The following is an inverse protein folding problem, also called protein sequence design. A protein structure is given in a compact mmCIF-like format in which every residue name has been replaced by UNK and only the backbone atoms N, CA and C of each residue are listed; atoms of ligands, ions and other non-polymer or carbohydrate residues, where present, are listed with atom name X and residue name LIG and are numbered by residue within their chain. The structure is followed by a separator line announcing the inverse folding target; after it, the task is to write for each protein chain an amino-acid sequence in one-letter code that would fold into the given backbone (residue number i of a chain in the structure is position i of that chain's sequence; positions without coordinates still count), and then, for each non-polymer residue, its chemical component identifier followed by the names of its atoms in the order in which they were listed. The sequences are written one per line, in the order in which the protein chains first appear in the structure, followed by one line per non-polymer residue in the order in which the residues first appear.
data_IF_952777938051
#
_entry.id   IF_952777938051
#
_cell.length_a   1.000
_cell.length_b   1.000
_cell.length_c   1.000
_cell.angle_alpha   90.00
_cell.angle_beta   90.00
_cell.angle_gamma   90.00
#
_symmetry.space_group_name_H-M   'P 1'
#
loop_
_entity.id
_entity.type
_entity.pdbx_description
1 polymer ?
#
# COMPACT_ATOMS: atom_id res chain seq x y z
N UNK A 1 -30.64 -34.04 -4.61
CA UNK A 1 -29.37 -33.97 -4.53
C UNK A 1 -28.84 -32.24 -4.58
N UNK A 2 -29.84 -31.30 -4.71
CA UNK A 2 -29.84 -29.98 -5.05
C UNK A 2 -29.62 -29.22 -3.46
N UNK A 3 -30.72 -29.87 -2.55
CA UNK A 3 -31.16 -29.29 -1.65
C UNK A 3 -29.93 -29.23 -0.24
N UNK A 4 -29.15 -30.22 -0.20
CA UNK A 4 -27.77 -30.26 0.26
C UNK A 4 -26.89 -29.44 0.14
N UNK A 5 -26.39 -28.86 -1.05
CA UNK A 5 -25.71 -27.71 -1.37
C UNK A 5 -25.93 -26.70 -1.18
N UNK A 6 -27.14 -26.42 -0.92
CA UNK A 6 -27.44 -24.73 -0.45
C UNK A 6 -27.34 -24.31 1.08
N UNK A 7 -27.65 -26.08 1.52
CA UNK A 7 -26.97 -25.94 3.04
C UNK A 7 -25.79 -25.96 3.69
N UNK A 8 -25.00 -26.53 2.74
CA UNK A 8 -23.43 -25.98 3.00
C UNK A 8 -23.15 -24.88 2.83
N UNK A 9 -23.30 -23.72 1.85
CA UNK A 9 -23.28 -22.97 1.66
C UNK A 9 -23.99 -21.61 2.55
N UNK A 10 -24.77 -22.09 3.06
CA UNK A 10 -25.72 -20.84 3.99
C UNK A 10 -24.80 -21.11 5.65
N UNK A 11 -24.37 -22.00 5.91
CA UNK A 11 -23.35 -22.27 7.02
C UNK A 11 -22.03 -21.79 7.09
N UNK A 12 -21.41 -21.69 5.96
CA UNK A 12 -20.23 -21.07 4.94
C UNK A 12 -20.61 -19.85 5.84
N UNK A 13 -21.33 -18.73 5.45
CA UNK A 13 -21.52 -17.51 5.30
C UNK A 13 -21.67 -17.33 6.43
N UNK A 14 -22.70 -18.05 7.30
CA UNK A 14 -23.05 -17.26 8.70
C UNK A 14 -21.83 -17.94 9.71
N UNK A 15 -20.54 -18.68 9.32
CA UNK A 15 -19.59 -19.02 10.05
C UNK A 15 -18.41 -17.50 9.54
N UNK A 16 -18.60 -16.86 8.43
CA UNK A 16 -17.90 -15.83 8.58
C UNK A 16 -18.19 -14.37 9.34
N UNK A 17 -19.63 -14.76 9.27
CA UNK A 17 -20.74 -13.36 10.21
C UNK A 17 -19.64 -13.70 11.49
N UNK A 18 -20.08 -14.71 12.23
CA UNK A 18 -19.67 -14.68 14.01
C UNK A 18 -17.84 -14.88 13.94
N UNK A 19 -17.22 -14.80 13.17
CA UNK A 19 -15.77 -15.39 13.08
C UNK A 19 -15.33 -13.32 13.47
N UNK A 20 -16.05 -12.68 13.04
CA UNK A 20 -15.70 -11.16 13.16
C UNK A 20 -16.58 -10.52 14.65
N UNK A 21 -16.63 -11.31 15.67
CA UNK A 21 -17.31 -10.85 16.82
C UNK A 21 -16.64 -10.76 17.61
N UNK A 22 -15.53 -11.55 17.54
CA UNK A 22 -14.18 -12.45 18.24
C UNK A 22 -13.09 -12.22 18.08
N UNK A 23 -12.66 -11.24 17.55
CA UNK A 23 -10.79 -10.62 18.18
C UNK A 23 -11.18 -10.24 19.20
N UNK A 24 -9.87 -10.86 20.21
CA UNK A 24 -9.27 -10.56 21.01
C UNK A 24 -8.91 -9.00 20.93
N UNK A 25 -9.27 -8.38 21.78
CA UNK A 25 -9.12 -6.66 21.59
C UNK A 25 -7.94 -6.90 22.93
N UNK A 26 -6.62 -7.71 22.47
CA UNK A 26 -5.38 -7.72 23.10
C UNK A 26 -4.01 -7.39 21.96
N UNK A 27 -3.57 -6.38 22.33
CA UNK A 27 -2.29 -6.20 22.13
C UNK A 27 -2.24 -5.19 20.50
N UNK A 28 -3.33 -3.95 20.56
CA UNK A 28 -2.48 -2.60 19.96
C UNK A 28 -2.13 -1.93 21.50
N UNK A 29 -0.78 -2.51 21.68
CA UNK A 29 0.00 -1.30 22.79
C UNK A 29 -0.51 0.07 22.14
N UNK A 30 -1.34 0.57 22.30
CA UNK A 30 -1.46 2.39 22.37
C UNK A 30 0.12 3.01 22.79
N UNK A 31 0.81 4.05 21.73
CA UNK A 31 2.27 4.43 22.20
C UNK A 31 1.48 5.44 22.70
N UNK A 32 1.04 6.04 23.92
CA UNK A 32 0.45 7.08 24.38
C UNK A 32 1.36 8.16 24.35
N UNK A 33 2.50 8.14 24.04
CA UNK A 33 3.32 9.67 24.24
C UNK A 33 4.11 9.75 22.93
N UNK A 34 4.19 9.28 21.67
CA UNK A 34 4.23 9.92 20.33
C UNK A 34 3.07 10.85 19.98
N UNK A 35 2.05 10.47 20.24
CA UNK A 35 0.75 10.93 19.54
C UNK A 35 0.55 12.63 20.13
N UNK A 36 1.29 13.14 20.98
CA UNK A 36 1.25 14.66 21.67
C UNK A 36 2.16 15.16 20.80
N UNK A 37 3.19 14.66 19.95
CA UNK A 37 4.59 15.55 19.95
C UNK A 37 3.95 16.15 18.41
N UNK A 38 3.14 15.50 17.47
CA UNK A 38 2.89 15.14 16.41
C UNK A 38 1.43 16.21 15.71
N UNK A 39 1.89 17.46 15.73
CA UNK A 39 1.26 19.12 15.28
C UNK A 39 1.85 19.59 14.41
N UNK A 40 3.31 19.07 14.25
CA UNK A 40 4.08 19.48 13.58
C UNK A 40 4.08 19.55 11.96
N UNK A 41 3.37 20.51 10.96
CA UNK A 41 3.40 20.22 9.34
C UNK A 41 5.06 20.56 8.93
N UNK A 42 5.28 19.65 7.67
CA UNK A 42 6.81 19.39 7.30
C UNK A 42 6.80 21.21 6.51
N UNK A 43 7.75 21.54 7.00
CA UNK A 43 8.17 23.23 6.65
C UNK A 43 8.62 23.11 5.27
N UNK A 44 8.67 23.82 4.35
CA UNK A 44 9.05 24.20 2.80
C UNK A 44 10.93 23.73 2.48
N UNK A 45 11.58 23.64 3.66
CA UNK A 45 12.82 23.40 3.93
C UNK A 45 13.00 21.98 3.81
N UNK A 46 12.21 21.08 5.21
CA UNK A 46 11.95 19.68 5.39
C UNK A 46 12.06 19.12 3.59
N UNK A 47 10.67 19.62 2.95
CA UNK A 47 10.38 18.90 1.93
C UNK A 47 11.39 19.05 0.85
N UNK A 48 12.30 20.02 0.31
CA UNK A 48 13.07 20.23 -0.38
C UNK A 48 14.40 19.11 0.30
N UNK A 49 14.94 19.06 1.22
CA UNK A 49 15.77 18.21 1.16
C UNK A 49 15.17 17.14 1.52
N UNK A 50 14.48 16.50 1.64
CA UNK A 50 13.49 15.12 1.67
C UNK A 50 13.68 14.69 -0.02
N UNK A 51 13.13 15.56 -0.65
CA UNK A 51 13.18 16.13 -2.54
C UNK A 51 14.63 15.67 -3.10
N UNK A 52 15.06 16.09 -2.92
CA UNK A 52 17.07 15.89 -3.04
C UNK A 52 17.01 14.60 -2.61
N UNK A 53 16.91 13.98 -1.25
CA UNK A 53 16.77 12.80 -1.18
C UNK A 53 16.34 12.17 -2.13
N UNK A 54 15.11 11.92 -2.03
CA UNK A 54 14.35 11.32 -2.95
C UNK A 54 14.76 10.62 -4.68
N UNK A 55 15.35 12.17 -4.93
CA UNK A 55 16.28 12.29 -6.01
C UNK A 55 17.42 11.57 -6.37
N UNK A 56 18.67 11.53 -5.43
CA UNK A 56 19.59 10.95 -5.19
C UNK A 56 18.81 8.78 -5.43
N UNK A 57 17.90 9.11 -4.46
CA UNK A 57 17.78 7.25 -4.93
C UNK A 57 17.31 6.91 -5.44
N UNK A 58 16.59 7.88 -6.19
CA UNK A 58 15.24 7.61 -7.54
C UNK A 58 16.32 6.96 -8.56
N UNK A 59 17.41 8.36 -8.83
CA UNK A 59 18.77 8.37 -9.57
C UNK A 59 19.47 6.73 -9.79
N UNK A 60 19.76 6.04 -8.46
CA UNK A 60 20.08 4.58 -8.01
C UNK A 60 19.47 4.17 -8.84
N UNK A 61 17.94 3.65 -8.37
CA UNK A 61 17.11 2.74 -8.34
C UNK A 61 16.63 2.85 -9.73
N UNK A 62 16.25 4.02 -10.75
CA UNK A 62 15.96 4.03 -12.03
C UNK A 62 17.14 3.53 -12.86
N UNK A 63 18.00 3.67 -12.49
CA UNK A 63 19.44 3.03 -13.42
C UNK A 63 19.41 1.98 -13.78
N UNK A 64 19.34 1.96 -15.52
CA UNK A 64 20.15 0.37 -15.86
C UNK A 64 20.94 -0.44 -15.53
N UNK A 65 22.18 -0.14 -14.66
CA UNK A 65 23.01 -0.91 -14.13
C UNK A 65 22.50 -1.30 -13.07
N UNK A 66 21.60 -0.56 -12.17
CA UNK A 66 20.85 -0.95 -10.63
C UNK A 66 19.91 -2.00 -11.13
N UNK A 67 19.11 -2.06 -12.55
CA UNK A 67 18.42 -3.20 -12.56
C UNK A 67 19.05 -4.88 -12.86
N UNK A 68 20.36 -4.39 -13.06
CA UNK A 68 21.28 -5.95 -13.63
C UNK A 68 22.14 -6.29 -12.42
N UNK A 69 22.09 -5.59 -11.26
CA UNK A 69 22.82 -5.64 -9.96
C UNK A 69 22.01 -7.15 -9.41
N UNK A 70 23.03 -7.85 -8.90
CA UNK A 70 22.42 -8.64 -7.88
C UNK A 70 21.68 -8.39 -6.67
N UNK A 71 21.47 -9.15 -5.69
CA UNK A 71 20.61 -8.48 -4.43
C UNK A 71 21.95 -7.67 -3.78
N UNK A 72 22.39 -8.22 -3.33
CA UNK A 72 23.77 -8.09 -2.50
C UNK A 72 24.70 -6.53 -2.99
N UNK A 73 24.90 -6.75 -4.51
CA UNK A 73 25.17 -5.78 -4.60
C UNK A 73 24.23 -4.36 -4.88
N UNK A 74 23.21 -4.19 -5.14
CA UNK A 74 22.16 -3.34 -5.05
C UNK A 74 22.10 -3.03 -3.23
N UNK A 75 22.39 -3.65 -2.63
CA UNK A 75 22.52 -3.92 -1.22
C UNK A 75 23.09 -2.71 -0.65
N UNK A 76 24.65 -3.22 -1.15
CA UNK A 76 25.74 -2.52 -1.06
C UNK A 76 26.09 -1.01 -1.52
N UNK A 77 25.22 -0.87 -2.64
CA UNK A 77 24.92 0.75 -3.69
C UNK A 77 24.32 1.29 -2.99
N UNK A 78 22.52 0.77 -2.68
CA UNK A 78 21.90 1.62 -1.92
C UNK A 78 22.18 2.14 -0.38
N UNK A 79 23.35 1.20 0.21
CA UNK A 79 23.78 1.96 1.51
C UNK A 79 24.84 2.61 0.93
N UNK A 80 25.37 2.84 0.56
CA UNK A 80 26.59 3.58 0.33
C UNK A 80 25.91 4.90 -0.15
N UNK A 81 25.29 4.97 -0.84
CA UNK A 81 24.06 6.11 -1.11
C UNK A 81 23.65 7.09 0.10
N UNK A 82 22.93 5.79 0.89
CA UNK A 82 22.54 6.14 1.82
C UNK A 82 23.77 6.80 3.07
N UNK A 83 24.91 6.59 3.05
CA UNK A 83 25.55 6.93 4.06
C UNK A 83 26.34 8.45 3.81
N UNK A 84 26.49 8.95 2.20
CA UNK A 84 26.56 10.15 1.52
C UNK A 84 25.26 10.76 1.76
N UNK A 85 24.26 10.08 1.49
CA UNK A 85 23.02 11.61 1.72
C UNK A 85 22.84 11.56 3.65
N UNK A 86 23.39 10.56 4.82
CA UNK A 86 24.00 10.94 5.53
C UNK A 86 25.02 11.76 6.30
N UNK A 87 26.03 11.78 5.64
CA UNK A 87 26.86 12.21 5.05
C UNK A 87 26.32 14.07 5.34
N UNK A 88 25.19 14.62 4.53
CA UNK A 88 24.68 15.54 3.80
C UNK A 88 23.70 16.20 4.60
N UNK A 89 23.11 15.14 5.65
CA UNK A 89 22.81 15.68 6.96
C UNK A 89 21.17 15.38 6.08
N UNK A 90 20.95 14.65 5.01
CA UNK A 90 19.44 14.74 4.50
C UNK A 90 18.77 13.38 4.93
N UNK A 91 19.30 12.60 5.92
CA UNK A 91 18.87 11.07 6.43
C UNK A 91 20.02 11.52 7.56
N UNK A 92 18.99 10.86 8.62
CA UNK A 92 18.85 10.97 10.51
C UNK A 92 20.39 10.01 10.62
N UNK A 93 21.22 10.18 11.00
CA UNK A 93 21.86 9.47 11.38
C UNK A 93 21.94 8.54 12.30
N UNK A 94 22.39 7.45 11.89
CA UNK A 94 21.71 5.41 12.58
C UNK A 94 20.35 5.28 12.63
N UNK A 95 19.93 6.00 11.38
CA UNK A 95 18.33 5.27 11.02
C UNK A 95 18.36 4.04 10.08
N UNK A 96 19.47 4.18 9.73
CA UNK A 96 19.60 3.21 8.44
C UNK A 96 19.27 1.25 9.25
N UNK A 97 18.16 0.94 8.46
CA UNK A 97 17.99 -0.71 8.95
C UNK A 97 17.61 -1.08 7.70
N UNK A 98 18.59 -2.43 7.27
CA UNK A 98 18.82 -3.31 6.20
C UNK A 98 17.64 -4.63 6.69
N UNK A 99 16.55 -4.54 6.37
CA UNK A 99 15.79 -5.86 6.03
C UNK A 99 16.12 -6.83 5.08
N UNK A 100 17.17 -7.77 5.32
CA UNK A 100 17.07 -8.47 4.02
C UNK A 100 16.06 -9.89 3.89
N UNK A 101 15.43 -10.07 4.92
CA UNK A 101 14.14 -11.25 4.27
C UNK A 101 13.44 -10.22 3.75
N UNK A 102 12.84 -9.36 3.87
CA UNK A 102 11.95 -8.47 3.31
C UNK A 102 12.61 -7.69 1.84
N UNK A 103 14.26 -7.71 1.45
CA UNK A 103 14.35 -6.76 0.79
C UNK A 103 14.17 -5.83 0.73
N UNK A 104 14.33 -5.18 1.71
CA UNK A 104 14.15 -3.77 2.17
C UNK A 104 14.79 -2.79 2.87
N UNK A 105 15.74 -1.64 2.66
CA UNK A 105 16.39 -0.94 3.19
C UNK A 105 15.50 0.20 3.77
N UNK A 106 15.49 0.70 5.12
CA UNK A 106 14.60 2.02 5.50
C UNK A 106 15.38 2.60 6.27
N UNK A 107 15.16 3.76 6.02
CA UNK A 107 15.57 4.92 7.26
C UNK A 107 14.48 6.14 7.23
N UNK A 108 15.17 7.00 8.18
CA UNK A 108 14.39 7.99 8.35
C UNK A 108 15.17 9.63 7.65
N UNK A 109 13.99 10.72 6.98
CA UNK A 109 15.05 11.23 6.63
C UNK A 109 15.39 12.61 7.63
N UNK A 110 15.90 13.54 7.81
CA UNK A 110 16.46 14.80 8.48
C UNK A 110 15.10 15.16 9.27
N UNK A 111 13.70 15.39 8.71
CA UNK A 111 12.77 15.64 9.32
C UNK A 111 12.16 14.71 10.05
N UNK A 112 12.03 14.04 10.11
CA UNK A 112 11.91 12.64 10.79
C UNK A 112 10.39 11.82 10.02
N UNK A 113 10.27 12.39 8.92
CA UNK A 113 9.57 11.36 7.85
C UNK A 113 10.05 10.16 7.40
N UNK A 114 9.36 8.54 7.40
CA UNK A 114 10.13 7.66 6.83
C UNK A 114 10.48 7.25 5.56
N UNK A 115 11.24 6.73 5.05
CA UNK A 115 11.91 6.60 3.57
C UNK A 115 12.88 4.90 3.52
N UNK A 116 12.30 4.27 2.08
CA UNK A 116 12.64 3.22 2.14
C UNK A 116 13.43 2.93 0.63
N UNK A 117 14.05 1.93 1.05
CA UNK A 117 14.71 1.66 -0.97
C UNK A 117 14.39 0.31 -1.08
N UNK A 118 13.40 -0.54 -1.87
CA UNK A 118 12.47 -1.85 -1.93
C UNK A 118 14.53 -2.17 -3.29
N UNK A 119 14.69 -3.35 -2.69
CA UNK A 119 15.76 -3.95 -3.29
C UNK A 119 16.09 -5.04 -4.48
N UNK A 120 14.30 -5.37 -4.19
CA UNK A 120 13.77 -6.35 -5.34
C UNK A 120 12.81 -5.92 -5.58
N UNK A 121 12.92 -6.40 -7.48
CA UNK A 121 11.60 -5.74 -8.01
C UNK A 121 10.99 -6.36 -7.81
N UNK A 122 9.29 -5.70 -7.75
CA UNK A 122 8.23 -6.10 -7.67
C UNK A 122 7.58 -7.37 -8.02
N UNK A 123 7.53 -9.05 -7.93
CA UNK A 123 7.15 -9.58 -9.00
C UNK A 123 6.20 -9.15 -10.01
N UNK A 124 5.72 -9.41 -11.25
CA UNK A 124 4.97 -9.29 -12.16
C UNK A 124 3.57 -9.93 -11.96
N UNK A 125 2.49 -9.93 -11.80
CA UNK A 125 1.71 -10.65 -11.62
C UNK A 125 1.38 -11.36 -12.65
N UNK A 126 0.98 -13.20 -12.35
CA UNK A 126 0.69 -13.82 -13.50
C UNK A 126 -0.68 -13.21 -14.38
N UNK A 127 -0.71 -12.75 -15.61
CA UNK A 127 -2.04 -12.63 -15.80
C UNK A 127 -2.96 -14.71 -15.94
N UNK A 128 -3.54 -14.24 -14.64
CA UNK A 128 -4.41 -15.54 -14.48
C UNK A 128 -5.69 -15.44 -16.03
N UNK A 129 -6.01 -16.51 -16.40
CA UNK A 129 -6.84 -16.62 -17.28
C UNK A 129 -8.19 -15.96 -16.96
N UNK A 130 -8.81 -14.99 -17.92
CA UNK A 130 -10.14 -14.90 -17.51
C UNK A 130 -11.03 -15.77 -16.89
N UNK A 131 -12.22 -16.01 -15.87
CA UNK A 131 -13.02 -16.72 -15.37
C UNK A 131 -14.05 -16.50 -16.51
N UNK A 132 -14.31 -17.64 -16.88
CA UNK A 132 -15.71 -17.31 -17.48
C UNK A 132 -17.40 -17.05 -16.38
N UNK A 133 -17.28 -16.32 -16.88
CA UNK A 133 -18.66 -15.48 -15.87
C UNK A 133 -19.84 -15.73 -16.63
N UNK A 134 -20.95 -16.69 -15.92
CA UNK A 134 -22.32 -17.03 -15.86
C UNK A 134 -23.09 -15.27 -16.19
N UNK A 135 -23.61 -15.35 -17.35
CA UNK A 135 -24.05 -14.56 -17.44
C UNK A 135 -25.89 -14.45 -16.52
N UNK A 136 -26.29 -15.28 -16.45
CA UNK A 136 -27.33 -15.34 -15.81
C UNK A 136 -27.06 -15.03 -13.99
N UNK A 137 -25.57 -15.46 -13.76
CA UNK A 137 -25.68 -14.60 -12.22
C UNK A 137 -25.72 -12.94 -12.16
N UNK A 138 -25.17 -12.61 -13.52
CA UNK A 138 -24.86 -11.63 -13.34
C UNK A 138 -26.25 -10.79 -13.46
N UNK A 139 -27.09 -11.23 -14.39
CA UNK A 139 -28.50 -10.72 -14.29
C UNK A 139 -29.47 -10.59 -12.94
N UNK A 140 -29.16 -11.63 -12.02
CA UNK A 140 -29.63 -11.45 -10.81
C UNK A 140 -29.08 -10.90 -9.53
N UNK A 141 -27.58 -10.28 -9.66
CA UNK A 141 -27.15 -9.20 -9.14
C UNK A 141 -27.48 -8.02 -9.67
N UNK A 142 -27.71 -8.07 -10.92
CA UNK A 142 -28.11 -6.76 -11.23
C UNK A 142 -29.50 -5.91 -11.17
N UNK A 143 -30.60 -7.47 -11.16
CA UNK A 143 -31.76 -7.07 -9.86
C UNK A 143 -32.01 -6.73 -8.94
N UNK A 144 -31.37 -7.03 -8.30
CA UNK A 144 -30.50 -6.92 -6.54
C UNK A 144 -29.63 -5.52 -5.94
N UNK A 145 -29.84 -4.58 -7.16
CA UNK A 145 -29.48 -3.45 -6.44
C UNK A 145 -29.00 -3.00 -5.31
N UNK A 146 -27.86 -3.33 -4.80
CA UNK A 146 -27.37 -3.12 -3.20
C UNK A 146 -26.38 -2.15 -3.58
N UNK A 147 -25.33 -2.36 -3.91
CA UNK A 147 -24.39 -1.12 -4.55
C UNK A 147 -24.31 -0.47 -5.53
N UNK A 148 -24.03 0.77 -5.54
CA UNK A 148 -24.16 2.25 -6.39
C UNK A 148 -22.94 2.55 -7.35
N UNK A 149 -22.40 2.39 -6.52
CA UNK A 149 -20.75 3.49 -6.97
C UNK A 149 -19.62 2.04 -6.38
N UNK A 150 -18.46 2.27 -7.32
CA UNK A 150 -17.61 1.28 -7.42
C UNK A 150 -16.34 2.13 -7.49
N UNK A 151 -14.91 1.59 -7.16
CA UNK A 151 -13.95 1.86 -7.40
C UNK A 151 -12.77 0.64 -7.62
N UNK A 152 -11.84 0.23 -8.98
CA UNK A 152 -10.96 -0.14 -9.44
C UNK A 152 -9.57 0.26 -9.12
N UNK A 153 -9.05 0.46 -7.87
CA UNK A 153 -7.26 0.80 -8.07
C UNK A 153 -6.58 0.03 -8.31
N UNK A 154 -5.84 0.47 -9.66
CA UNK A 154 -5.06 -0.58 -9.63
C UNK A 154 -3.70 -0.09 -9.85
N UNK A 155 -2.72 -0.16 -8.51
CA UNK A 155 -1.35 0.38 -8.93
C UNK A 155 -0.09 -0.31 -9.19
N UNK A 156 -0.51 -1.42 -10.11
CA UNK A 156 1.32 -1.81 -10.73
C UNK A 156 1.54 -1.05 -11.58
N UNK A 157 0.83 -0.52 -12.55
CA UNK A 157 1.19 0.49 -13.96
C UNK A 157 0.52 1.05 -14.51
N UNK A 158 0.75 1.74 -15.39
CA UNK A 158 0.10 3.16 -15.40
C UNK A 158 -0.97 2.64 -16.90
N UNK A 159 -0.37 1.10 -17.29
CA UNK A 159 -1.29 0.63 -18.66
C UNK A 159 -2.10 -0.25 -18.57
N UNK A 160 -3.36 -0.11 -18.16
CA UNK A 160 -4.45 -1.47 -17.99
C UNK A 160 -4.97 -1.27 -19.55
N UNK A 161 -5.44 -2.39 -20.29
CA UNK A 161 -5.78 -2.21 -21.61
C UNK A 161 -6.23 -3.95 -21.86
N UNK A 162 -7.15 -3.50 -22.72
CA UNK A 162 -7.48 -5.07 -23.18
C UNK A 162 -6.62 -6.43 -23.48
N UNK A 163 -5.32 -5.46 -23.74
CA UNK A 163 -4.26 -7.07 -23.68
C UNK A 163 -3.13 -7.16 -22.64
N UNK A 164 -3.21 -6.13 -21.90
CA UNK A 164 -2.50 -6.47 -20.37
C UNK A 164 -3.54 -6.00 -19.62
N UNK A 165 -3.48 -6.83 -18.78
CA UNK A 165 -4.57 -7.07 -17.19
C UNK A 165 -6.08 -6.46 -18.06
N UNK A 166 -6.52 -7.53 -19.02
CA UNK A 166 -7.94 -6.78 -19.41
C UNK A 166 -8.71 -7.49 -18.22
N UNK A 167 -8.52 -8.24 -17.78
CA UNK A 167 -9.78 -8.27 -15.60
C UNK A 167 -10.31 -7.25 -15.66
N UNK A 168 -9.74 -6.30 -15.16
CA UNK A 168 -9.77 -5.02 -14.59
C UNK A 168 -10.88 -4.11 -15.46
N UNK A 169 -10.33 -4.34 -16.83
CA UNK A 169 -11.22 -3.18 -17.92
C UNK A 169 -12.50 -3.69 -18.29
N UNK A 170 -12.27 -5.56 -18.19
CA UNK A 170 -13.74 -6.34 -18.25
C UNK A 170 -14.71 -6.10 -16.90
N UNK A 171 -14.02 -5.82 -16.18
CA UNK A 171 -14.82 -5.99 -14.45
C UNK A 171 -15.37 -4.41 -14.43
N UNK A 172 -14.89 -3.42 -14.81
CA UNK A 172 -15.27 -2.52 -15.28
C UNK A 172 -16.51 -2.22 -16.19
N UNK A 173 -16.67 -2.67 -17.56
CA UNK A 173 -17.42 -2.72 -18.49
C UNK A 173 -19.00 -3.93 -18.02
N UNK A 174 -17.97 -4.65 -17.39
CA UNK A 174 -19.71 -5.86 -16.54
C UNK A 174 -20.48 -4.70 -15.28
N UNK A 175 -19.35 -4.51 -14.59
CA UNK A 175 -20.07 -3.44 -13.53
C UNK A 175 -21.11 -2.44 -13.96
N UNK A 176 -20.65 -1.73 -15.23
CA UNK A 176 -21.47 -0.61 -15.03
C UNK A 176 -22.73 -1.21 -16.17
N UNK A 177 -22.31 -2.61 -17.09
CA UNK A 177 -23.26 -2.68 -17.55
C UNK A 177 -24.60 -3.31 -16.97
N UNK A 178 -24.45 -3.59 -15.23
CA UNK A 178 -25.71 -4.19 -14.08
C UNK A 178 -26.10 -3.07 -13.82
N UNK A 179 -25.25 -1.75 -13.85
CA UNK A 179 -26.09 -0.50 -13.30
C UNK A 179 -25.06 -0.28 -12.05
N UNK A 180 -24.09 -0.71 -12.16
CA UNK A 180 -22.88 0.45 -10.85
C UNK A 180 -22.11 1.68 -11.63
N UNK A 181 -22.04 2.73 -10.90
CA UNK A 181 -21.15 3.52 -11.31
C UNK A 181 -19.47 3.29 -11.18
N UNK A 182 -18.85 2.61 -12.05
CA UNK A 182 -17.16 2.29 -11.90
C UNK A 182 -16.23 3.21 -12.53
N UNK A 183 -15.26 3.40 -11.48
CA UNK A 183 -14.11 4.37 -11.49
C UNK A 183 -13.01 3.30 -11.81
N UNK A 184 -12.02 3.14 -12.80
CA UNK A 184 -11.42 2.19 -13.20
C UNK A 184 -9.87 3.73 -13.05
N UNK A 185 -8.95 3.35 -11.68
CA UNK A 185 -7.88 4.24 -11.89
C UNK A 185 -6.47 3.21 -11.54
N UNK A 186 -5.88 3.85 -12.62
CA UNK A 186 -3.97 3.59 -12.54
C UNK A 186 -3.17 4.39 -12.36
N UNK A 187 -3.76 5.52 -11.86
CA UNK A 187 -2.78 6.29 -11.09
C UNK A 187 -3.17 6.59 -9.57
N UNK A 188 -3.12 5.81 -8.88
CA UNK A 188 -3.81 5.48 -7.54
C UNK A 188 -2.95 6.23 -6.60
N UNK A 189 -3.09 7.14 -6.10
CA UNK A 189 -2.41 8.34 -5.22
C UNK A 189 -3.24 8.35 -3.63
N UNK A 190 -2.66 8.69 -2.80
CA UNK A 190 -2.83 9.09 -1.39
C UNK A 190 -4.43 9.42 -1.35
N UNK A 191 -4.16 10.41 -2.16
CA UNK A 191 -5.54 11.16 -1.82
C UNK A 191 -6.46 10.33 -2.56
N UNK A 192 -6.62 9.38 -3.23
CA UNK A 192 -7.32 8.32 -3.84
C UNK A 192 -7.82 7.30 -2.82
N UNK A 193 -7.05 7.17 -2.04
CA UNK A 193 -7.15 6.50 -0.98
C UNK A 193 -7.84 6.81 0.10
N UNK A 194 -7.95 8.22 0.14
CA UNK A 194 -8.80 8.93 1.93
C UNK A 194 -9.75 8.87 0.94
N UNK A 195 -10.80 8.83 -0.31
CA UNK A 195 -12.02 9.21 -0.80
C UNK A 195 -12.41 7.62 -0.86
N UNK A 196 -12.00 6.83 -0.71
CA UNK A 196 -11.95 5.59 -1.08
C UNK A 196 -13.88 5.34 -0.06
N UNK A 197 -13.97 5.87 0.59
CA UNK A 197 -15.60 6.22 1.49
C UNK A 197 -16.22 6.44 0.61
N UNK A 198 -16.40 6.69 -0.46
CA UNK A 198 -17.17 7.39 -1.66
C UNK A 198 -17.70 6.45 -2.22
N UNK A 199 -17.10 5.37 -2.51
CA UNK A 199 -17.45 3.96 -2.89
C UNK A 199 -18.30 3.18 -1.70
N UNK A 200 -19.13 2.00 -2.55
CA UNK A 200 -19.77 1.31 -1.75
C UNK A 200 -19.20 -0.30 -1.79
N UNK A 201 -18.35 -0.37 -2.49
CA UNK A 201 -17.53 -1.05 -3.23
C UNK A 201 -16.13 -0.94 -3.86
N UNK A 202 -15.01 -1.01 -3.26
CA UNK A 202 -13.35 -0.89 -4.00
C UNK A 202 -12.89 -2.01 -4.08
N UNK A 203 -12.21 -2.42 -5.51
CA UNK A 203 -10.96 -3.48 -5.15
C UNK A 203 -9.81 -2.61 -4.91
N UNK A 204 -8.60 -3.01 -4.33
CA UNK A 204 -7.00 -2.38 -4.40
C UNK A 204 -6.32 -3.75 -4.66
N UNK A 205 -5.67 -3.23 -5.84
CA UNK A 205 -4.71 -4.22 -6.43
C UNK A 205 -3.06 -3.27 -6.62
N UNK A 206 -2.06 -4.15 -6.10
CA UNK A 206 -1.02 -3.17 -5.99
C UNK A 206 -0.22 -4.33 -5.03
N UNK A 207 1.12 -3.66 -5.25
CA UNK A 207 2.49 -4.16 -4.84
C UNK A 207 2.61 -3.78 -3.55
N UNK A 208 2.47 -5.21 -2.18
CA UNK A 208 2.70 -5.10 -0.97
C UNK A 208 4.52 -5.30 -0.57
N UNK A 209 4.58 -4.69 0.42
CA UNK A 209 5.82 -4.96 1.10
C UNK A 209 5.88 -5.07 2.34
N UNK A 210 7.40 -5.26 3.06
CA UNK A 210 6.96 -5.34 4.43
C UNK A 210 7.97 -4.18 4.77
N UNK A 211 8.06 -3.31 5.67
CA UNK A 211 8.62 -2.56 6.22
C UNK A 211 9.38 -2.46 7.59
N UNK A 212 9.88 -2.68 7.73
CA UNK A 212 10.78 -3.04 9.12
C UNK A 212 11.89 -1.87 9.59
N UNK A 213 11.52 -1.16 10.49
CA UNK A 213 12.17 0.37 10.80
C UNK A 213 12.42 0.07 12.88
N UNK A 214 13.58 0.92 12.77
CA UNK A 214 13.89 1.14 14.66
C UNK A 214 13.29 2.28 14.73
N UNK A 215 12.83 2.53 16.24
CA UNK A 215 12.19 3.20 17.23
C UNK A 215 12.58 3.01 18.42
N UNK A 216 12.17 4.49 18.81
CA UNK A 216 12.90 4.70 20.62
C UNK A 216 14.35 5.10 20.51
N UNK A 217 14.36 6.20 21.68
CA UNK A 217 15.81 6.96 22.01
C UNK A 217 16.57 5.56 22.81
N UNK A 218 16.30 5.09 23.77
CA UNK A 218 16.87 4.79 24.93
C UNK A 218 17.29 3.57 24.88
N UNK A 219 16.15 2.48 24.03
CA UNK A 219 15.79 1.24 23.67
C UNK A 219 15.47 0.97 22.35
N UNK A 220 16.24 0.65 21.25
CA UNK A 220 15.84 0.51 19.74
C UNK A 220 14.82 -0.55 20.02
N UNK A 221 13.86 -0.37 19.11
CA UNK A 221 13.19 -1.68 18.91
C UNK A 221 12.57 -1.52 17.66
N UNK A 222 12.16 -2.78 17.09
CA UNK A 222 12.00 -2.28 15.25
C UNK A 222 10.41 -2.72 15.39
N UNK A 223 9.87 -2.21 14.17
CA UNK A 223 8.44 -2.58 14.17
C UNK A 223 8.44 -2.81 12.88
N UNK A 224 8.00 -3.90 12.29
CA UNK A 224 7.37 -4.21 10.82
C UNK A 224 5.91 -4.42 10.33
N UNK A 225 5.84 -3.48 9.54
CA UNK A 225 4.48 -3.18 9.24
C UNK A 225 4.60 -3.46 7.46
N UNK A 226 3.19 -3.85 7.23
CA UNK A 226 2.95 -4.21 5.92
C UNK A 226 2.32 -2.75 5.45
N UNK A 227 3.07 -2.41 3.85
CA UNK A 227 2.94 -0.88 3.13
C UNK A 227 2.16 -1.39 2.09
N UNK A 228 1.37 -1.02 1.07
CA UNK A 228 0.70 -0.62 -0.03
C UNK A 228 1.37 0.05 -1.08
N UNK A 229 1.96 -0.26 -1.87
CA UNK A 229 2.48 0.49 -2.64
C UNK A 229 1.67 1.30 -3.70
N UNK A 230 1.76 2.33 -4.02
CA UNK A 230 1.37 3.57 -4.62
C UNK A 230 2.07 4.11 -6.02
N UNK A 231 1.11 4.36 -7.10
CA UNK A 231 2.17 4.81 -8.42
C UNK A 231 2.48 6.15 -8.83
N UNK A 232 2.11 6.99 -6.87
CA UNK A 232 2.59 8.50 -7.22
C UNK A 232 3.68 8.76 -6.68
N UNK A 233 4.14 9.64 -7.67
CA UNK A 233 5.67 9.64 -7.60
C UNK A 233 5.41 10.84 -6.15
N UNK A 234 6.35 11.25 -5.51
CA UNK A 234 6.68 12.15 -4.58
C UNK A 234 6.92 13.49 -5.11
N UNK A 235 6.81 14.71 -5.19
CA UNK A 235 6.77 15.56 -5.61
C UNK A 235 6.25 17.11 -4.35
N UNK A 236 6.76 18.01 -4.60
CA UNK A 236 7.24 19.17 -3.49
C UNK A 236 5.68 19.59 -2.97
N UNK A 237 4.53 19.75 -3.92
CA UNK A 237 3.67 20.07 -3.64
C UNK A 237 2.79 18.64 -2.40
N UNK A 238 2.88 17.67 -3.00
CA UNK A 238 2.32 16.06 -2.57
C UNK A 238 2.93 16.09 -1.65
N UNK A 239 4.00 16.14 -1.02
CA UNK A 239 5.15 16.26 0.36
C UNK A 239 4.16 17.36 1.07
N UNK A 240 3.59 18.43 0.97
CA UNK A 240 3.25 19.61 1.45
C UNK A 240 2.04 18.61 1.86
N UNK A 241 1.15 18.48 1.17
CA UNK A 241 -0.18 17.93 1.52
C UNK A 241 -0.10 16.86 1.93
N UNK A 242 0.72 15.55 1.99
CA UNK A 242 0.93 14.59 3.00
C UNK A 242 1.41 14.62 3.99
N UNK A 243 2.21 16.01 4.06
CA UNK A 243 3.34 16.51 5.62
C UNK A 243 2.82 15.80 6.93
N UNK A 244 2.06 15.42 7.05
CA UNK A 244 0.81 15.25 8.43
C UNK A 244 1.29 14.32 8.70
N UNK A 245 0.61 13.04 7.42
CA UNK A 245 0.81 11.70 7.18
C UNK A 245 1.86 11.03 7.20
N UNK A 246 3.16 12.09 6.67
CA UNK A 246 4.45 11.71 6.22
C UNK A 246 5.27 11.56 7.89
N UNK A 247 4.78 12.55 8.52
CA UNK A 247 5.70 12.63 10.04
C UNK A 247 4.67 11.68 11.08
N UNK A 248 3.64 11.26 10.53
CA UNK A 248 2.94 10.37 11.39
C UNK A 248 3.18 9.03 11.10
N UNK A 249 3.96 8.59 10.03
CA UNK A 249 4.46 7.49 9.71
C UNK A 249 3.35 6.57 9.53
N UNK A 250 2.26 7.14 8.58
CA UNK A 250 1.48 6.41 7.95
C UNK A 250 1.51 6.88 6.02
N UNK A 251 2.36 7.33 5.74
CA UNK A 251 2.41 7.17 4.29
C UNK A 251 4.29 7.60 4.26
N UNK A 252 4.50 6.79 3.87
CA UNK A 252 6.14 6.32 3.48
C UNK A 252 7.05 6.71 2.22
N UNK A 253 7.97 7.13 2.12
CA UNK A 253 8.26 7.19 0.53
C UNK A 253 9.08 6.22 -0.18
N UNK A 254 9.12 5.01 -0.61
CA UNK A 254 9.52 4.11 -1.09
C UNK A 254 9.91 4.31 -2.82
N UNK A 255 11.69 4.57 -3.14
CA UNK A 255 12.15 4.27 -4.33
C UNK A 255 11.59 5.60 -4.58
N UNK A 256 11.40 7.07 -4.06
CA UNK A 256 10.51 7.78 -4.33
C UNK A 256 8.84 8.02 -4.91
N UNK A 257 8.19 6.87 -4.12
CA UNK A 257 7.16 6.51 -4.46
C UNK A 257 6.38 6.87 -3.20
N UNK A 258 5.21 6.92 -3.02
CA UNK A 258 4.42 6.90 -1.86
C UNK A 258 4.03 6.05 -1.41
N UNK A 259 3.81 5.26 -0.40
CA UNK A 259 3.11 3.73 0.11
C UNK A 259 2.64 4.35 1.32
N UNK A 260 1.58 3.32 1.71
CA UNK A 260 0.80 3.60 2.71
C UNK A 260 0.43 2.33 3.54
N UNK A 261 0.67 2.58 5.22
CA UNK A 261 0.40 1.48 5.88
C UNK A 261 -1.10 1.57 6.58
N UNK A 262 -1.07 -0.07 7.51
CA UNK A 262 -2.93 0.25 8.17
C UNK A 262 -3.25 1.06 8.51
N UNK A 263 -2.16 2.59 9.47
CA UNK A 263 -2.86 3.28 10.43
C UNK A 263 -3.17 4.22 9.25
N UNK A 264 -2.42 4.52 7.88
CA UNK A 264 -3.15 5.42 7.26
C UNK A 264 -4.54 4.86 6.68
N UNK A 265 -5.09 3.70 6.68
CA UNK A 265 -6.17 3.30 6.25
C UNK A 265 -7.24 3.59 8.05
N UNK A 266 -7.04 3.43 9.17
CA UNK A 266 -7.53 3.70 10.56
C UNK A 266 -7.69 5.06 10.53
N UNK A 267 -6.90 5.84 10.11
CA UNK A 267 -6.88 7.29 10.14
C UNK A 267 -7.83 7.96 8.90
N UNK A 268 -7.91 7.43 7.92
CA UNK A 268 -8.64 8.06 6.91
C UNK A 268 -9.62 7.42 6.25
N UNK A 269 -10.13 6.08 6.33
CA UNK A 269 -11.43 5.74 5.71
C UNK A 269 -12.47 5.63 7.02
N UNK A 270 -13.58 5.88 6.84
CA UNK A 270 -14.87 6.36 7.17
C UNK A 270 -16.07 5.67 6.75
N UNK A 271 -15.70 5.00 5.84
CA UNK A 271 -17.28 4.40 4.69
C UNK A 271 -17.69 2.96 5.58
N UNK A 272 -18.44 2.77 5.34
CA UNK A 272 -18.82 1.21 5.34
C UNK A 272 -18.98 0.41 3.95
N UNK A 273 -18.60 0.84 2.99
CA UNK A 273 -18.42 -0.34 1.72
C UNK A 273 -17.55 -1.20 1.92
N UNK A 274 -17.57 -1.94 0.67
CA UNK A 274 -16.78 -3.22 0.99
C UNK A 274 -15.21 -2.82 0.62
N UNK A 275 -13.96 -3.36 0.93
CA UNK A 275 -12.70 -3.27 0.19
C UNK A 275 -12.03 -4.57 0.31
N UNK A 276 -11.93 -4.64 -1.14
CA UNK A 276 -11.22 -5.97 -1.47
C UNK A 276 -9.72 -5.77 -1.93
N UNK A 277 -9.11 -6.25 -1.16
CA UNK A 277 -7.49 -6.06 -1.27
C UNK A 277 -6.26 -7.44 -1.95
N UNK A 278 -6.22 -6.79 -3.11
CA UNK A 278 -5.59 -7.79 -3.73
C UNK A 278 -4.04 -7.71 -3.92
N UNK A 279 -3.48 -7.49 -2.86
CA UNK A 279 -1.89 -7.21 -2.27
C UNK A 279 -1.01 -8.48 -1.92
N UNK A 280 -0.08 -8.92 -2.45
CA UNK A 280 1.42 -9.28 -1.94
C UNK A 280 1.45 -8.84 -0.78
N UNK A 281 1.60 -10.36 0.19
CA UNK A 281 2.25 -9.62 1.69
C UNK A 281 1.61 -8.62 2.53
N UNK A 282 0.42 -8.27 2.08
CA UNK A 282 -0.40 -7.74 3.12
C UNK A 282 -1.24 -8.54 3.93
N UNK A 283 -1.24 -9.85 3.71
CA UNK A 283 -2.14 -10.77 4.89
C UNK A 283 -0.83 -11.20 5.77
N UNK A 284 0.95 -10.77 5.53
CA UNK A 284 1.29 -11.40 6.27
C UNK A 284 1.90 -13.22 5.61
N UNK A 285 3.19 -13.27 5.72
CA UNK A 285 3.77 -14.34 5.16
C UNK A 285 3.13 -15.86 6.06
N UNK A 286 2.64 -16.19 4.95
CA UNK A 286 1.58 -17.65 5.25
C UNK A 286 0.50 -17.33 5.35
N UNK A 287 -0.03 -16.26 5.30
CA UNK A 287 -1.89 -16.45 5.54
C UNK A 287 -2.21 -16.01 6.90
N UNK A 288 -1.36 -15.57 7.96
CA UNK A 288 -1.28 -15.50 9.35
C UNK A 288 -1.77 -14.20 9.30
N UNK A 289 -2.57 -13.44 9.85
CA UNK A 289 -2.97 -11.74 10.37
C UNK A 289 -2.49 -12.36 11.80
N UNK A 290 -1.35 -12.06 12.20
CA UNK A 290 -0.53 -11.65 13.61
C UNK A 290 -1.94 -10.52 14.31
#
# INVERSE_FOLDING_TARGET
MEHDMLRRFGCALCALAFALTALPTAAFAQQPEEQAAVQQSLSATDVREMQQADAAVTALTGGSDYAQMTEDERTDAALQQLDALTAQGLVKQGSVYTDAENGMISFTYSCGALGGILLTDPEEENTAALPELDESQLQELAENKRVGTAAIYYAFDNTINSTRYPYYAYMQTYWDSVGLQTDLDTTVTVSDLRRMDRYDLCILSTHGAYYTYEYGWLFKKTATEPLILLTERSDFWSDLRYGFDLLAHRVVKVNGMYAVNGDFFRSAYRGNGIVLSETCEFYGKNGHVD
#
